data_IF_073216285179
#
_entry.id   IF_073216285179
#
_cell.length_a   1.000
_cell.length_b   1.000
_cell.length_c   1.000
_cell.angle_alpha   90.00
_cell.angle_beta   90.00
_cell.angle_gamma   90.00
#
_symmetry.space_group_name_H-M   'P 1'
#
loop_
_entity.id
_entity.type
_entity.pdbx_description
1 polymer ?
#
# COMPACT_ATOMS: atom_id res chain seq x y z
N UNK A 1 4.62 11.92 -20.96
CA UNK A 1 5.26 11.35 -19.75
C UNK A 1 6.32 11.67 -19.19
N UNK A 2 6.71 12.49 -18.19
CA UNK A 2 8.15 12.36 -18.26
C UNK A 2 8.52 11.18 -17.24
N UNK A 3 9.92 11.02 -16.83
CA UNK A 3 10.33 9.53 -16.56
C UNK A 3 10.39 10.03 -15.24
N UNK A 4 10.60 10.77 -14.39
CA UNK A 4 10.39 10.89 -13.29
C UNK A 4 8.69 10.87 -12.80
N UNK A 5 7.86 10.59 -13.39
CA UNK A 5 6.36 10.45 -13.20
C UNK A 5 6.00 8.82 -13.09
N UNK A 6 6.46 7.85 -14.16
CA UNK A 6 6.57 7.31 -14.24
C UNK A 6 7.64 6.35 -13.05
N UNK A 7 8.72 6.64 -12.98
CA UNK A 7 9.56 6.29 -11.44
C UNK A 7 8.65 5.84 -10.65
N UNK A 8 7.84 7.39 -10.27
CA UNK A 8 7.68 7.72 -8.83
C UNK A 8 6.18 6.45 -9.18
N UNK A 9 5.28 6.77 -10.08
CA UNK A 9 4.20 4.99 -9.66
C UNK A 9 4.43 4.04 -9.93
N UNK A 10 6.48 3.04 -10.20
CA UNK A 10 6.75 2.38 -10.20
C UNK A 10 6.90 1.82 -8.18
N UNK A 11 8.05 3.10 -7.79
CA UNK A 11 8.27 2.48 -6.84
C UNK A 11 7.56 3.10 -5.47
N UNK A 12 6.51 3.83 -5.64
CA UNK A 12 5.24 3.77 -4.46
C UNK A 12 4.42 2.77 -4.91
N UNK A 13 4.06 1.84 -5.55
CA UNK A 13 3.24 1.00 -6.12
C UNK A 13 2.63 0.08 -4.97
N UNK A 14 3.28 -0.33 -4.09
CA UNK A 14 3.41 -1.36 -3.31
C UNK A 14 3.36 -0.31 -1.25
N UNK A 15 3.41 0.62 -1.19
CA UNK A 15 3.49 1.21 -0.22
C UNK A 15 2.09 1.25 0.14
N UNK A 16 2.24 0.56 1.25
CA UNK A 16 0.95 0.53 2.37
C UNK A 16 1.09 0.87 3.70
N UNK A 17 2.15 1.43 4.33
CA UNK A 17 2.35 1.66 5.70
C UNK A 17 1.85 3.46 6.11
N UNK A 18 1.67 3.51 6.77
CA UNK A 18 1.49 4.82 7.81
C UNK A 18 2.79 5.84 7.16
N UNK A 19 3.92 5.17 7.97
CA UNK A 19 5.12 6.30 7.58
C UNK A 19 5.46 6.17 6.68
N UNK A 20 5.41 5.25 5.28
CA UNK A 20 6.04 5.50 4.06
C UNK A 20 5.33 6.15 3.42
N UNK A 21 3.60 6.24 3.57
CA UNK A 21 3.17 7.85 3.46
C UNK A 21 3.62 9.05 3.59
N UNK A 22 3.41 9.06 4.42
CA UNK A 22 4.17 9.99 5.31
C UNK A 22 5.87 10.94 4.69
N UNK A 23 6.20 9.68 4.26
CA UNK A 23 8.04 10.20 4.16
C UNK A 23 7.63 10.51 2.74
N UNK A 24 6.74 9.75 1.56
CA UNK A 24 6.36 10.26 0.31
C UNK A 24 6.04 11.49 0.24
N UNK A 25 4.91 12.18 1.37
CA UNK A 25 4.44 13.35 1.34
C UNK A 25 5.25 14.36 1.57
N UNK A 26 6.42 13.92 2.40
CA UNK A 26 7.48 15.20 2.61
C UNK A 26 8.21 14.74 1.30
N UNK A 27 8.75 14.28 1.09
CA UNK A 27 9.10 14.35 -0.25
C UNK A 27 8.69 14.80 -1.72
N UNK A 28 7.62 14.97 -1.78
CA UNK A 28 6.48 15.55 -2.84
C UNK A 28 6.62 16.79 -2.51
N UNK A 29 6.57 17.28 -1.29
CA UNK A 29 6.12 18.61 -0.70
C UNK A 29 7.24 19.66 -0.50
N UNK A 30 8.82 18.51 -0.33
CA UNK A 30 10.36 18.93 -0.86
C UNK A 30 11.03 18.98 -1.81
N UNK A 31 10.87 17.98 -3.06
CA UNK A 31 11.19 18.45 -3.54
C UNK A 31 10.47 17.98 -4.96
N UNK A 32 9.09 18.59 -5.22
CA UNK A 32 7.89 18.18 -6.42
C UNK A 32 7.18 18.82 -6.22
N UNK A 33 7.43 20.54 -5.83
CA UNK A 33 6.62 21.69 -5.65
C UNK A 33 5.61 21.98 -6.97
N UNK A 34 6.48 21.42 -8.43
CA UNK A 34 5.71 21.86 -9.62
C UNK A 34 5.39 20.63 -9.99
N UNK A 35 5.14 19.67 -9.76
CA UNK A 35 4.68 18.42 -10.99
C UNK A 35 3.16 18.42 -9.98
N UNK A 36 2.67 18.18 -11.28
CA UNK A 36 1.08 18.12 -11.11
C UNK A 36 0.43 16.74 -11.03
N UNK A 37 -0.82 16.53 -11.31
CA UNK A 37 -1.63 15.91 -11.75
C UNK A 37 -1.42 14.23 -11.26
N UNK A 38 -0.26 13.87 -12.38
CA UNK A 38 0.04 12.99 -11.80
C UNK A 38 0.94 12.42 -10.79
N UNK A 39 1.35 13.20 -9.57
CA UNK A 39 2.01 12.98 -8.82
C UNK A 39 0.63 13.17 -7.68
N UNK A 40 -0.25 14.11 -7.52
CA UNK A 40 -1.01 13.89 -6.67
C UNK A 40 -2.15 12.67 -6.86
N UNK A 41 -2.17 12.15 -7.84
CA UNK A 41 -2.48 10.35 -8.26
C UNK A 41 -2.08 9.42 -7.77
N UNK A 42 -0.39 9.79 -7.41
CA UNK A 42 0.39 9.02 -6.92
C UNK A 42 0.08 8.96 -4.98
N UNK A 43 0.22 10.11 -4.56
CA UNK A 43 -0.34 9.81 -3.65
C UNK A 43 -1.93 9.71 -3.04
N UNK A 44 -2.63 9.92 -3.76
CA UNK A 44 -4.44 9.06 -3.50
C UNK A 44 -3.99 7.71 -3.44
N UNK A 45 -3.73 6.84 -4.46
CA UNK A 45 -3.61 5.75 -3.97
C UNK A 45 -2.51 5.17 -3.24
N UNK A 46 -1.83 5.83 -2.31
CA UNK A 46 -0.65 5.17 -1.54
C UNK A 46 -1.90 5.41 -0.04
N UNK A 47 -2.32 6.79 0.07
CA UNK A 47 -3.61 6.59 0.79
C UNK A 47 -4.49 5.43 0.59
N UNK A 48 -4.94 5.57 -0.02
CA UNK A 48 -6.26 4.20 -0.35
C UNK A 48 -5.49 2.92 -0.30
N UNK A 49 -4.11 2.54 -0.58
CA UNK A 49 -3.48 1.48 0.24
C UNK A 49 -3.78 1.14 1.49
N UNK A 50 -3.22 2.58 2.26
CA UNK A 50 -3.14 2.43 3.66
C UNK A 50 -4.13 2.55 4.40
N UNK A 51 -5.08 3.13 3.77
CA UNK A 51 -6.68 2.85 4.72
C UNK A 51 -7.35 1.23 3.81
N UNK A 52 -6.54 0.84 3.06
CA UNK A 52 -7.47 -0.36 3.30
C UNK A 52 -6.48 -1.84 4.12
N UNK A 53 -5.29 -1.09 4.02
CA UNK A 53 -4.40 -2.43 5.38
C UNK A 53 -4.86 -2.15 6.72
N UNK A 54 -5.57 -0.57 6.48
CA UNK A 54 -6.14 -0.32 8.25
C UNK A 54 -7.27 -1.32 8.25
N UNK A 55 -7.74 -1.17 7.19
CA UNK A 55 -9.38 -1.43 7.08
C UNK A 55 -9.56 -3.07 7.16
N UNK A 56 -8.95 -3.77 6.51
CA UNK A 56 -8.70 -5.56 6.14
C UNK A 56 -8.04 -6.53 6.68
N UNK A 57 -7.01 -5.65 7.09
CA UNK A 57 -5.74 -6.19 7.39
C UNK A 57 -5.92 -7.36 8.19
N UNK A 58 -6.68 -6.73 8.91
CA UNK A 58 -6.88 -7.84 10.30
C UNK A 58 -8.36 -8.86 10.14
N UNK A 59 -9.29 -8.62 9.46
CA UNK A 59 -10.28 -9.01 8.84
C UNK A 59 -9.49 -10.33 7.78
N UNK A 60 -8.72 -10.24 7.26
CA UNK A 60 -8.05 -10.92 6.48
C UNK A 60 -7.23 -12.25 7.09
N UNK A 61 -6.48 -11.67 8.11
CA UNK A 61 -5.75 -12.60 8.98
C UNK A 61 -7.20 -13.84 10.03
N UNK A 62 -7.50 -12.39 10.49
CA UNK A 62 -8.68 -13.77 11.03
C UNK A 62 -9.45 -14.63 10.24
N UNK A 63 -10.05 -14.20 9.17
CA UNK A 63 -9.98 -15.26 8.42
C UNK A 63 -9.32 -16.42 8.04
N UNK A 64 -8.00 -16.05 7.60
CA UNK A 64 -7.03 -17.48 7.29
C UNK A 64 -6.79 -17.95 8.59
N UNK A 65 -6.85 -17.86 9.64
CA UNK A 65 -6.58 -18.66 11.03
C UNK A 65 -7.24 -19.33 11.19
N UNK A 66 -9.25 -19.29 10.62
CA UNK A 66 -10.08 -20.17 11.41
C UNK A 66 -10.46 -21.06 9.86
N UNK A 67 -9.85 -20.73 8.81
CA UNK A 67 -9.58 -21.48 7.81
C UNK A 67 -8.80 -22.79 7.99
N UNK A 68 -7.36 -22.32 8.56
CA UNK A 68 -6.28 -23.20 8.88
C UNK A 68 -6.89 -24.47 10.11
N UNK A 69 -7.19 -23.63 11.21
CA UNK A 69 -8.07 -24.25 11.76
C UNK A 69 -9.38 -25.01 11.92
N UNK A 70 -10.01 -24.52 10.75
CA UNK A 70 -10.98 -25.76 9.98
C UNK A 70 -10.64 -26.91 9.51
N UNK A 71 -9.37 -26.51 8.61
CA UNK A 71 -8.61 -28.06 8.12
C UNK A 71 -8.41 -29.52 9.21
N UNK A 72 -8.94 -30.32 8.57
CA UNK A 72 -8.90 -31.64 9.50
C UNK A 72 -7.13 -32.06 8.79
N UNK A 73 -6.77 -32.41 10.40
CA UNK A 73 -5.52 -33.12 10.26
C UNK A 73 -4.87 -34.19 9.35
N UNK A 74 -4.46 -33.36 8.10
CA UNK A 74 -3.82 -35.07 7.20
C UNK A 74 -2.67 -35.42 7.43
N UNK A 75 -2.35 -35.77 8.85
CA UNK A 75 -1.66 -36.26 9.60
C UNK A 75 -1.77 -37.96 10.05
N UNK A 76 -2.02 -38.45 9.49
CA UNK A 76 -2.16 -40.28 9.48
C UNK A 76 -2.57 -40.84 8.62
N UNK A 77 -1.08 -41.48 8.13
CA UNK A 77 -1.27 -42.48 6.72
C UNK A 77 0.30 -43.03 7.17
#
# INVERSE_FOLDING_TARGET
>A
MSTLNSILKVVTRRLNQVHEYDELKRFVATSCSDLGRPVQQVLERTAANVQWMDRNYQTIVNWLLNVDKSLPNITDG
#
